data_IF_905693002083
#
_entry.id   IF_905693002083
#
_cell.length_a   1.000
_cell.length_b   1.000
_cell.length_c   1.000
_cell.angle_alpha   90.00
_cell.angle_beta   90.00
_cell.angle_gamma   90.00
#
_symmetry.space_group_name_H-M   'P 1'
#
loop_
_entity.id
_entity.type
_entity.pdbx_description
1 polymer ?
#
# COMPACT_ATOMS: atom_id res chain seq x y z
N UNK A 1 20.62 12.15 3.47
CA UNK A 1 20.13 12.40 4.74
C UNK A 1 19.07 11.36 5.59
N UNK A 2 19.91 10.50 6.05
CA UNK A 2 19.17 9.86 7.28
C UNK A 2 18.24 10.49 8.29
N UNK A 3 17.03 10.18 7.84
CA UNK A 3 16.43 10.67 8.92
C UNK A 3 16.09 9.36 9.70
N UNK A 4 16.84 9.57 10.82
CA UNK A 4 16.02 8.26 12.10
C UNK A 4 15.04 8.14 12.39
N UNK A 5 14.07 7.19 12.06
CA UNK A 5 12.55 6.75 12.40
C UNK A 5 13.15 6.72 13.83
N UNK A 6 12.58 7.93 14.28
CA UNK A 6 12.03 8.21 15.81
C UNK A 6 10.33 7.22 16.03
N UNK A 7 11.25 5.71 16.45
CA UNK A 7 9.79 5.26 17.07
C UNK A 7 8.95 5.88 17.72
N UNK A 8 7.57 6.22 17.05
CA UNK A 8 6.38 6.68 18.08
C UNK A 8 6.45 6.23 19.23
N UNK A 9 6.63 6.66 20.34
CA UNK A 9 6.25 5.53 21.27
C UNK A 9 4.31 5.06 21.08
N UNK A 10 4.89 3.85 21.04
CA UNK A 10 2.98 3.70 20.77
C UNK A 10 2.95 3.14 19.33
N UNK A 11 3.25 1.87 19.05
CA UNK A 11 2.82 1.61 17.50
C UNK A 11 0.98 1.17 17.95
N UNK A 12 0.30 2.32 17.63
CA UNK A 12 -0.82 2.26 18.10
C UNK A 12 -1.62 1.56 17.12
N UNK A 13 -1.48 0.31 16.40
CA UNK A 13 -2.13 -0.57 15.44
C UNK A 13 -3.81 -0.39 15.61
N UNK A 14 -4.44 0.14 14.95
CA UNK A 14 -6.06 0.20 15.02
C UNK A 14 -6.35 -0.31 14.08
N UNK A 15 -6.65 -1.62 14.69
CA UNK A 15 -7.22 -2.69 14.22
C UNK A 15 -9.43 -2.42 14.08
N UNK A 16 -9.32 -2.90 12.99
CA UNK A 16 -10.57 -2.66 12.41
C UNK A 16 -11.77 -4.03 13.89
N UNK A 17 -13.02 -3.99 14.18
CA UNK A 17 -13.93 -4.61 14.94
C UNK A 17 -13.99 -5.85 14.30
N UNK A 18 -14.08 -7.37 14.54
CA UNK A 18 -14.12 -8.30 14.16
C UNK A 18 -15.69 -8.01 13.12
N UNK A 19 -15.64 -8.30 11.50
CA UNK A 19 -16.91 -8.13 10.69
C UNK A 19 -16.96 -7.15 9.98
N UNK A 20 -15.89 -6.08 10.38
CA UNK A 20 -16.25 -4.49 9.82
C UNK A 20 -14.76 -4.35 8.55
N UNK A 21 -14.52 -4.40 7.76
CA UNK A 21 -13.89 -3.80 6.46
C UNK A 21 -13.80 -2.34 6.23
N UNK A 22 -12.11 -2.34 5.71
CA UNK A 22 -12.00 -0.88 4.90
C UNK A 22 -12.99 -0.43 4.06
N UNK A 23 -13.87 -1.50 3.66
CA UNK A 23 -14.98 -0.57 2.70
C UNK A 23 -15.51 -0.39 3.38
N UNK A 24 -16.42 -0.50 4.59
CA UNK A 24 -17.21 0.10 5.78
C UNK A 24 -16.72 1.32 6.28
N UNK A 25 -15.34 1.79 6.55
CA UNK A 25 -14.31 2.83 6.94
C UNK A 25 -14.78 3.98 5.57
N UNK A 26 -14.31 3.80 4.51
CA UNK A 26 -14.92 4.49 3.15
C UNK A 26 -16.23 4.74 2.59
N UNK A 27 -17.18 3.95 3.31
CA UNK A 27 -18.95 4.58 2.73
C UNK A 27 -18.96 4.99 4.19
N UNK A 28 -18.20 5.07 5.23
CA UNK A 28 -18.66 5.97 6.83
C UNK A 28 -18.22 7.55 6.24
N UNK A 29 -16.98 7.41 5.70
CA UNK A 29 -16.46 8.73 5.08
C UNK A 29 -17.51 9.17 4.08
N UNK A 30 -17.80 8.44 3.40
CA UNK A 30 -18.71 9.06 1.66
C UNK A 30 -19.94 9.46 2.39
N UNK A 31 -20.65 9.37 3.87
CA UNK A 31 -22.07 9.28 3.71
C UNK A 31 -22.57 10.57 3.75
N UNK A 32 -21.62 11.83 3.47
CA UNK A 32 -22.25 13.03 3.70
C UNK A 32 -22.26 13.38 2.06
N UNK A 33 -21.30 12.83 1.44
CA UNK A 33 -21.19 13.15 0.14
C UNK A 33 -21.50 12.22 -0.95
N UNK A 34 -22.23 11.21 -0.48
CA UNK A 34 -22.55 10.65 -1.70
C UNK A 34 -23.17 10.71 -3.02
N UNK A 35 -24.16 11.66 -2.96
CA UNK A 35 -24.66 12.29 -4.27
C UNK A 35 -23.67 13.02 -5.16
N UNK A 36 -22.37 13.39 -4.01
CA UNK A 36 -21.74 13.80 -5.19
C UNK A 36 -20.27 12.98 -6.25
N UNK A 37 -20.74 11.94 -5.61
CA UNK A 37 -19.37 10.88 -6.32
C UNK A 37 -19.99 9.94 -7.02
N UNK A 38 -19.21 10.53 -8.53
CA UNK A 38 -18.99 9.90 -9.79
C UNK A 38 -18.81 8.59 -10.25
N UNK A 39 -19.06 7.61 -9.87
CA UNK A 39 -18.13 6.26 -10.24
C UNK A 39 -18.09 6.19 -12.69
N UNK A 40 -16.91 5.32 -12.15
CA UNK A 40 -16.92 4.98 -13.70
C UNK A 40 -16.44 6.03 -14.52
N UNK A 41 -15.84 7.12 -14.11
CA UNK A 41 -15.32 8.70 -14.70
C UNK A 41 -13.94 8.18 -14.71
N UNK A 42 -13.27 7.68 -15.57
CA UNK A 42 -11.92 8.00 -15.69
C UNK A 42 -11.71 9.15 -16.28
N UNK A 43 -10.57 9.60 -15.18
CA UNK A 43 -10.10 11.37 -15.79
C UNK A 43 -8.99 10.77 -16.70
N UNK A 44 -9.21 11.37 -17.87
CA UNK A 44 -7.92 11.52 -18.52
C UNK A 44 -7.03 12.54 -19.13
N UNK A 45 -7.67 13.83 -18.40
CA UNK A 45 -6.88 15.13 -19.03
C UNK A 45 -7.10 16.18 -17.80
N UNK A 46 -6.27 16.91 -17.36
CA UNK A 46 -7.01 17.73 -16.25
C UNK A 46 -6.06 19.64 -17.01
N UNK A 47 -6.86 20.25 -17.61
CA UNK A 47 -6.40 21.30 -18.67
C UNK A 47 -6.65 22.60 -17.77
N UNK A 48 -5.90 23.34 -17.43
CA UNK A 48 -5.55 24.80 -16.45
C UNK A 48 -6.43 25.69 -17.73
N UNK A 49 -7.48 26.03 -17.48
CA UNK A 49 -8.48 27.64 -18.28
C UNK A 49 -8.35 28.80 -17.37
N UNK A 50 -7.75 29.81 -17.85
CA UNK A 50 -7.96 30.99 -17.28
C UNK A 50 -7.66 30.90 -15.49
N UNK A 51 -8.38 31.47 -14.84
CA UNK A 51 -8.22 31.02 -13.61
C UNK A 51 -9.08 29.58 -12.77
N UNK A 52 -9.28 28.43 -13.42
CA UNK A 52 -9.83 27.36 -13.08
C UNK A 52 -9.07 26.07 -14.03
N UNK A 53 -9.81 25.43 -13.85
CA UNK A 53 -9.50 24.15 -14.27
C UNK A 53 -10.78 23.07 -15.12
N UNK A 54 -10.28 22.75 -16.19
CA UNK A 54 -11.32 21.66 -17.08
C UNK A 54 -10.80 20.15 -17.28
N UNK A 55 -11.35 19.31 -16.14
CA UNK A 55 -11.31 18.08 -16.05
C UNK A 55 -12.51 17.39 -17.14
N UNK A 56 -11.30 16.28 -18.12
CA UNK A 56 -12.01 15.15 -18.95
C UNK A 56 -12.51 14.10 -18.33
N UNK A 57 -13.52 13.58 -18.17
CA UNK A 57 -13.50 12.47 -17.65
C UNK A 57 -14.59 11.78 -17.92
N UNK A 58 -13.85 10.70 -19.11
CA UNK A 58 -15.17 9.80 -20.02
C UNK A 58 -15.05 10.58 -21.29
N UNK A 59 -16.63 11.00 -21.17
CA UNK A 59 -17.08 11.66 -22.41
C UNK A 59 -17.85 12.79 -22.18
N UNK A 60 -17.30 12.79 -20.44
CA UNK A 60 -17.74 14.66 -20.04
C UNK A 60 -16.54 15.51 -19.55
N UNK A 61 -16.62 16.62 -19.83
CA UNK A 61 -16.44 18.11 -19.12
C UNK A 61 -16.54 18.60 -17.90
N UNK A 62 -15.98 18.65 -17.17
CA UNK A 62 -16.59 19.18 -15.87
C UNK A 62 -15.37 20.77 -15.72
N UNK A 63 -16.04 21.66 -15.28
CA UNK A 63 -15.28 23.02 -15.54
C UNK A 63 -15.32 23.49 -13.77
N UNK A 64 -14.18 23.59 -13.13
CA UNK A 64 -14.50 23.85 -11.65
C UNK A 64 -13.09 24.71 -10.96
N UNK A 65 -13.26 25.43 -10.10
CA UNK A 65 -12.26 26.46 -9.61
C UNK A 65 -10.86 25.89 -9.32
N UNK A 66 -10.80 24.58 -8.66
CA UNK A 66 -9.90 23.59 -8.01
C UNK A 66 -10.23 22.37 -8.47
N UNK A 67 -8.94 21.89 -8.18
CA UNK A 67 -8.61 20.08 -8.71
C UNK A 67 -7.78 20.00 -7.46
N UNK A 68 -8.27 18.36 -6.93
CA UNK A 68 -7.39 18.06 -5.87
C UNK A 68 -7.26 16.68 -6.51
N UNK A 69 -6.03 16.15 -6.83
CA UNK A 69 -5.27 15.01 -7.07
C UNK A 69 -4.89 14.16 -6.73
N UNK A 70 -6.30 13.06 -6.07
CA UNK A 70 -5.56 12.18 -5.04
C UNK A 70 -5.18 10.69 -5.85
N UNK A 71 -4.88 10.56 -7.17
CA UNK A 71 -4.62 9.52 -7.89
C UNK A 71 -2.96 8.88 -7.11
N UNK A 72 -2.64 7.43 -7.18
CA UNK A 72 -1.63 7.09 -6.80
C UNK A 72 -0.36 7.38 -7.08
N UNK A 73 0.90 7.41 -7.01
CA UNK A 73 1.84 7.31 -7.39
C UNK A 73 2.23 6.65 -8.24
N UNK A 74 2.14 5.11 -8.70
CA UNK A 74 2.27 4.48 -9.53
C UNK A 74 1.64 5.19 -10.80
N UNK A 75 0.07 5.92 -10.73
CA UNK A 75 -0.89 6.20 -11.78
C UNK A 75 -0.05 7.49 -11.80
N UNK A 76 0.86 8.45 -11.31
CA UNK A 76 1.63 9.47 -11.76
C UNK A 76 3.00 9.29 -12.41
N UNK A 77 3.50 7.98 -12.32
CA UNK A 77 4.42 7.78 -12.81
C UNK A 77 4.01 7.02 -14.75
N UNK A 78 3.01 6.69 -14.43
CA UNK A 78 2.37 5.82 -16.02
C UNK A 78 2.34 7.78 -16.74
N UNK A 79 1.10 8.48 -16.16
CA UNK A 79 0.28 9.04 -16.97
C UNK A 79 0.36 10.51 -16.62
N UNK A 80 1.53 10.74 -15.79
CA UNK A 80 1.33 12.54 -15.54
C UNK A 80 2.14 13.16 -16.85
N UNK A 81 2.45 12.77 -17.49
CA UNK A 81 2.97 13.97 -18.96
C UNK A 81 2.00 13.77 -19.78
N UNK A 82 0.68 13.01 -19.74
CA UNK A 82 -0.39 13.40 -20.62
C UNK A 82 -1.80 13.66 -19.83
N UNK A 83 -1.71 13.35 -18.23
CA UNK A 83 -2.65 13.72 -17.25
C UNK A 83 -2.80 15.43 -17.43
N UNK A 84 -1.84 16.56 -17.78
CA UNK A 84 -1.83 17.26 -17.08
C UNK A 84 -1.43 18.44 -18.29
N UNK A 85 -2.23 19.38 -18.38
CA UNK A 85 -1.68 20.52 -19.61
C UNK A 85 -2.34 21.50 -18.94
N UNK A 86 -1.45 22.64 -18.92
CA UNK A 86 -0.16 22.43 -19.76
C UNK A 86 0.83 21.12 -18.02
N UNK A 87 1.83 20.69 -19.04
CA UNK A 87 2.49 19.71 -18.04
C UNK A 87 3.55 20.30 -16.77
N UNK A 88 3.28 19.24 -15.71
CA UNK A 88 3.95 19.89 -14.66
C UNK A 88 5.51 20.20 -14.44
N UNK A 89 5.64 21.23 -13.49
CA UNK A 89 6.77 21.57 -13.31
C UNK A 89 8.29 20.28 -13.23
N UNK A 90 9.26 20.82 -14.52
CA UNK A 90 10.00 19.72 -14.23
C UNK A 90 10.72 19.37 -12.78
N UNK A 91 10.54 20.31 -11.77
CA UNK A 91 11.04 19.77 -10.47
C UNK A 91 10.00 18.60 -9.42
N UNK A 92 8.75 18.78 -10.13
CA UNK A 92 7.40 17.78 -9.77
C UNK A 92 7.70 16.59 -10.48
N UNK A 93 7.83 16.82 -11.57
CA UNK A 93 8.17 15.28 -12.24
C UNK A 93 9.22 14.50 -12.23
N UNK A 94 10.25 15.16 -11.82
CA UNK A 94 11.88 14.57 -11.55
C UNK A 94 11.49 13.57 -9.84
N UNK A 95 10.89 14.97 -8.46
CA UNK A 95 10.79 13.78 -7.69
C UNK A 95 9.44 12.59 -7.59
N UNK A 96 7.92 12.82 -8.78
CA UNK A 96 7.07 11.36 -9.16
C UNK A 96 8.31 10.82 -10.25
N UNK A 97 9.21 10.98 -10.86
CA UNK A 97 9.76 9.91 -11.16
C UNK A 97 11.42 8.87 -10.57
N UNK A 98 11.82 9.75 -9.12
CA UNK A 98 12.49 9.13 -8.07
C UNK A 98 12.20 8.92 -6.89
N UNK A 99 10.75 9.16 -6.69
CA UNK A 99 9.94 8.78 -5.47
C UNK A 99 9.91 7.14 -5.34
N UNK A 100 10.17 5.92 -4.35
CA UNK A 100 10.13 4.75 -4.60
C UNK A 100 8.71 4.79 -4.41
N UNK A 101 8.19 3.68 -4.97
CA UNK A 101 7.02 3.15 -4.66
C UNK A 101 7.32 0.83 -4.20
N UNK A 102 7.25 1.01 -3.43
CA UNK A 102 7.30 -0.33 -2.69
C UNK A 102 6.52 -1.38 -3.02
N UNK A 103 6.71 -2.49 -3.51
CA UNK A 103 5.93 -3.67 -3.88
C UNK A 103 5.85 -4.81 -2.47
N UNK A 104 4.46 -5.15 -2.20
CA UNK A 104 4.18 -5.65 -1.05
C UNK A 104 3.39 -6.70 -1.63
N UNK A 105 3.84 -8.17 -0.77
CA UNK A 105 3.09 -9.05 -1.28
C UNK A 105 2.42 -9.97 0.49
N UNK A 106 1.47 -10.73 0.74
CA UNK A 106 0.62 -11.04 1.53
C UNK A 106 0.31 -12.36 1.03
N UNK A 107 0.80 -13.31 1.41
CA UNK A 107 0.81 -15.13 1.33
C UNK A 107 -0.04 -15.46 2.73
N UNK A 108 -1.38 -15.77 2.51
CA UNK A 108 -2.45 -16.40 3.72
C UNK A 108 -1.67 -18.23 3.92
N UNK A 109 -1.87 -18.59 4.77
CA UNK A 109 -1.32 -19.53 5.00
C UNK A 109 -2.74 -19.90 5.69
N UNK A 110 -3.69 -21.16 5.29
CA UNK A 110 -4.64 -21.88 6.13
C UNK A 110 -3.80 -22.99 6.72
N UNK A 111 -4.67 -22.89 7.82
CA UNK A 111 -4.48 -24.40 8.66
C UNK A 111 -5.55 -25.05 8.69
N UNK A 112 -5.66 -26.76 9.18
CA UNK A 112 -6.86 -27.51 9.22
C UNK A 112 -6.93 -26.82 11.08
N UNK A 113 -6.41 -26.23 11.73
CA UNK A 113 -6.63 -26.00 12.94
C UNK A 113 -6.21 -24.37 13.25
N UNK A 114 -6.49 -24.36 14.80
CA UNK A 114 -6.36 -23.08 15.26
C UNK A 114 -4.39 -22.85 15.12
N UNK A 115 -4.04 -21.68 14.48
CA UNK A 115 -2.49 -21.46 14.73
C UNK A 115 -1.73 -21.47 15.87
N UNK A 116 -2.21 -21.18 17.22
CA UNK A 116 -1.93 -21.09 18.23
C UNK A 116 -1.50 -22.89 18.70
N UNK A 117 -2.13 -24.04 17.90
CA UNK A 117 -1.87 -24.84 18.42
C UNK A 117 -0.49 -25.49 17.90
N UNK A 118 -0.24 -24.53 16.41
CA UNK A 118 1.38 -25.19 15.52
C UNK A 118 2.03 -24.18 16.27
N UNK A 119 2.21 -22.75 16.34
CA UNK A 119 2.66 -21.96 17.00
C UNK A 119 2.34 -21.07 18.49
N UNK A 120 2.81 -22.17 19.45
CA UNK A 120 2.53 -21.80 20.59
C UNK A 120 3.03 -20.13 21.14
N UNK A 121 4.36 -20.12 20.85
CA UNK A 121 5.00 -18.85 21.25
C UNK A 121 4.31 -17.90 20.17
N UNK A 122 3.81 -17.57 19.18
CA UNK A 122 3.16 -16.67 18.27
C UNK A 122 2.15 -15.64 19.04
N UNK A 123 2.75 -14.18 19.58
CA UNK A 123 1.67 -13.42 19.88
C UNK A 123 0.58 -12.68 19.24
N UNK A 124 -0.17 -12.25 19.76
CA UNK A 124 -1.64 -11.39 18.70
C UNK A 124 -0.83 -10.45 18.01
N UNK A 125 0.60 -9.76 18.38
CA UNK A 125 1.34 -8.91 17.73
C UNK A 125 1.86 -9.54 16.20
N UNK A 126 2.36 -10.52 16.10
CA UNK A 126 2.40 -11.60 15.16
C UNK A 126 4.32 -11.54 15.85
N UNK A 127 4.76 -12.33 15.04
CA UNK A 127 6.45 -12.61 14.79
C UNK A 127 7.02 -11.65 14.00
N UNK A 128 7.45 -10.55 13.85
CA UNK A 128 8.44 -9.98 13.18
C UNK A 128 9.89 -10.46 12.97
N UNK A 129 10.57 -10.60 11.68
CA UNK A 129 11.97 -11.46 11.66
C UNK A 129 12.62 -10.28 11.81
N UNK A 130 12.04 -8.96 10.95
CA UNK A 130 13.48 -7.73 11.27
C UNK A 130 13.69 -7.04 12.22
N UNK A 131 12.74 -7.07 13.48
CA UNK A 131 13.01 -6.99 14.77
C UNK A 131 14.25 -7.88 15.36
N UNK A 132 13.86 -8.73 15.17
CA UNK A 132 15.12 -10.17 16.01
C UNK A 132 16.28 -9.86 15.23
N UNK A 133 16.61 -9.36 14.28
CA UNK A 133 17.58 -9.65 13.21
C UNK A 133 18.31 -8.24 13.47
N UNK A 134 17.43 -7.13 13.63
CA UNK A 134 18.22 -5.62 14.63
C UNK A 134 19.03 -6.22 16.10
N UNK A 135 18.33 -7.13 16.78
CA UNK A 135 18.66 -7.25 17.92
C UNK A 135 19.70 -8.53 18.33
N UNK A 136 20.27 -9.00 17.01
CA UNK A 136 21.44 -9.74 16.82
C UNK A 136 22.23 -9.07 16.38
N UNK A 137 22.22 -7.90 16.19
CA UNK A 137 23.43 -6.98 15.22
C UNK A 137 23.50 -7.93 13.46
N UNK A 138 22.31 -8.76 13.34
CA UNK A 138 22.39 -9.09 11.95
C UNK A 138 22.01 -8.31 11.53
N UNK A 139 22.68 -8.13 9.62
CA UNK A 139 21.82 -7.54 8.61
C UNK A 139 20.73 -7.12 7.91
N UNK A 140 20.36 -6.17 7.51
CA UNK A 140 19.12 -6.24 7.05
C UNK A 140 19.10 -7.43 5.90
N UNK A 141 17.45 -7.74 5.78
CA UNK A 141 17.73 -9.07 5.07
C UNK A 141 17.83 -9.03 3.36
N UNK A 142 17.76 -7.48 2.76
CA UNK A 142 18.79 -6.93 1.18
C UNK A 142 19.70 -7.81 0.96
N UNK A 143 20.50 -7.46 2.36
CA UNK A 143 22.41 -8.04 2.15
C UNK A 143 22.57 -9.50 1.47
N UNK A 144 21.72 -10.35 1.84
CA UNK A 144 21.77 -11.58 1.73
C UNK A 144 21.92 -12.41 0.04
N UNK A 145 23.58 -12.42 -0.12
CA UNK A 145 23.71 -13.05 -1.69
C UNK A 145 22.78 -14.33 -2.10
N UNK A 146 21.61 -15.43 -0.89
CA UNK A 146 20.72 -15.59 -1.53
C UNK A 146 19.58 -15.68 -1.78
N UNK A 147 19.15 -14.78 -2.55
CA UNK A 147 18.07 -14.40 -2.61
C UNK A 147 16.82 -15.10 -3.72
N UNK A 148 17.90 -16.23 -4.29
CA UNK A 148 16.77 -17.30 -4.74
C UNK A 148 15.45 -17.58 -4.55
N UNK A 149 14.64 -17.35 -3.09
CA UNK A 149 13.58 -17.90 -2.78
C UNK A 149 12.73 -16.61 -1.75
N UNK A 150 11.71 -16.48 -2.42
CA UNK A 150 11.17 -15.67 -1.49
C UNK A 150 10.70 -15.65 -0.29
N UNK A 151 10.77 -16.90 0.64
CA UNK A 151 10.46 -17.37 1.50
C UNK A 151 11.23 -16.84 2.40
N UNK A 152 12.60 -16.44 1.72
CA UNK A 152 14.23 -15.54 2.66
C UNK A 152 13.61 -14.10 2.73
N UNK A 153 12.80 -13.34 2.08
CA UNK A 153 12.18 -12.11 2.18
C UNK A 153 10.65 -11.86 3.10
N UNK A 154 10.71 -12.94 3.82
CA UNK A 154 9.47 -12.77 4.72
C UNK A 154 9.73 -11.96 5.75
N UNK A 155 8.99 -10.89 5.98
CA UNK A 155 9.12 -10.13 7.21
C UNK A 155 8.99 -10.40 8.24
N UNK A 156 7.70 -11.15 8.46
CA UNK A 156 6.93 -11.34 9.16
C UNK A 156 5.94 -11.98 9.48
N UNK A 157 5.21 -12.72 10.22
CA UNK A 157 4.39 -13.71 10.57
C UNK A 157 3.17 -13.43 11.24
N UNK A 158 1.81 -13.07 10.93
CA UNK A 158 0.98 -12.37 11.47
C UNK A 158 -0.37 -13.43 11.41
N UNK A 159 -1.29 -13.53 13.20
CA UNK A 159 -2.03 -14.30 13.27
C UNK A 159 -2.95 -13.53 12.52
N UNK A 160 -4.15 -13.76 11.59
CA UNK A 160 -5.94 -13.94 11.18
C UNK A 160 -6.44 -13.55 12.27
N UNK A 161 -6.58 -12.15 12.85
CA UNK A 161 -7.72 -11.82 13.89
C UNK A 161 -8.93 -12.32 14.20
N UNK A 162 -9.87 -12.53 13.16
CA UNK A 162 -10.83 -12.90 12.52
C UNK A 162 -11.22 -14.37 11.91
N UNK A 163 -10.04 -15.04 11.61
CA UNK A 163 -9.49 -16.67 11.23
C UNK A 163 -8.58 -17.09 11.93
N UNK A 164 -8.79 -17.60 13.01
CA UNK A 164 -7.81 -18.01 14.02
C UNK A 164 -6.62 -19.07 13.03
N UNK A 165 -7.46 -19.94 12.25
CA UNK A 165 -6.78 -20.70 11.26
C UNK A 165 -5.94 -20.28 10.51
N UNK A 166 -6.22 -18.64 10.53
CA UNK A 166 -4.50 -18.07 9.32
C UNK A 166 -3.14 -17.34 10.01
N UNK A 167 -2.84 -17.62 9.01
CA UNK A 167 -1.38 -16.72 9.10
C UNK A 167 -1.20 -16.04 7.85
N UNK A 168 -0.85 -14.83 7.86
CA UNK A 168 -0.32 -14.14 6.84
C UNK A 168 1.22 -13.74 6.73
N UNK A 169 1.98 -13.93 6.41
CA UNK A 169 3.23 -13.68 5.86
C UNK A 169 3.15 -12.18 4.90
N UNK A 170 4.04 -11.19 5.34
CA UNK A 170 4.10 -10.03 4.20
C UNK A 170 5.86 -10.47 3.69
N UNK A 171 5.72 -10.49 2.36
CA UNK A 171 6.70 -10.36 1.82
C UNK A 171 6.89 -8.58 1.18
N UNK A 172 8.56 -8.23 1.10
CA UNK A 172 8.62 -6.90 -0.12
C UNK A 172 9.35 -6.71 -0.43
N UNK A 173 9.91 -5.86 -1.06
CA UNK A 173 10.64 -5.91 -2.72
C UNK A 173 10.57 -6.62 -3.49
N UNK A 174 11.74 -6.62 -4.02
CA UNK A 174 11.68 -7.51 -5.40
C UNK A 174 11.40 -9.04 -5.33
N UNK A 175 11.37 -9.59 -4.10
CA UNK A 175 10.87 -10.87 -3.89
C UNK A 175 9.15 -11.10 -3.84
N UNK A 176 8.54 -9.62 -3.34
CA UNK A 176 7.14 -9.69 -3.53
C UNK A 176 6.60 -9.71 -4.61
N UNK A 177 7.34 -9.24 -6.02
CA UNK A 177 6.56 -9.54 -7.62
C UNK A 177 6.97 -10.85 -7.63
N UNK A 178 7.72 -11.90 -7.37
CA UNK A 178 8.28 -13.54 -7.63
C UNK A 178 6.58 -13.74 -7.20
N UNK A 179 6.45 -13.49 -5.90
CA UNK A 179 5.01 -14.24 -5.23
C UNK A 179 4.06 -14.34 -5.93
N UNK A 180 3.73 -13.25 -6.99
CA UNK A 180 2.56 -12.97 -7.65
C UNK A 180 3.02 -13.68 -9.04
N UNK A 181 3.94 -14.37 -9.06
CA UNK A 181 3.77 -15.64 -10.06
C UNK A 181 3.83 -16.77 -9.73
N UNK A 182 3.96 -17.14 -8.48
CA UNK A 182 3.96 -18.66 -8.20
C UNK A 182 2.62 -18.88 -8.08
N UNK A 183 2.49 -20.21 -9.00
CA UNK A 183 1.05 -21.12 -9.10
C UNK A 183 1.31 -22.13 -8.24
N UNK A 184 -0.04 -21.91 -6.92
CA UNK A 184 -0.25 -23.35 -6.55
C UNK A 184 -0.88 -24.10 -6.82
#
# INVERSE_FOLDING_TARGET
>A
MNQEYKECPGNLTISLREGASMQALVESLAAGVQDRISFGMRVTKIRKQGSGYEVVAGSEIINCTYVIVTTSLGVLKQEANKLFEPPLPRSKLEVIENFGMGTVAKVFLEFPENVSHHFPTLTPSGFNFLRRREQSGGCPAWKNDRQDRWQDAVCGLYPQRSHSNILVAWVTGEAAAQVEHITV
#
